data_IF_590446121299
#
_entry.id   IF_590446121299
#
_cell.length_a   1.000
_cell.length_b   1.000
_cell.length_c   1.000
_cell.angle_alpha   90.00
_cell.angle_beta   90.00
_cell.angle_gamma   90.00
#
_symmetry.space_group_name_H-M   'P 1'
#
loop_
_entity.id
_entity.type
_entity.pdbx_description
1 polymer ?
#
# COMPACT_ATOMS: atom_id res chain seq x y z
N UNK A 1 -55.18 -32.32 17.96
CA UNK A 1 -54.84 -30.86 18.54
C UNK A 1 -53.29 -31.23 18.01
N UNK A 2 -53.04 -30.44 16.91
CA UNK A 2 -51.72 -30.15 16.50
C UNK A 2 -51.40 -28.42 16.66
N UNK A 3 -50.40 -28.33 17.41
CA UNK A 3 -49.95 -26.61 17.32
C UNK A 3 -48.76 -26.38 16.58
N UNK A 4 -48.64 -25.89 15.56
CA UNK A 4 -47.33 -25.75 14.43
C UNK A 4 -46.31 -24.55 14.72
N UNK A 5 -45.78 -24.60 15.27
CA UNK A 5 -44.92 -23.49 16.22
C UNK A 5 -44.93 -22.54 15.14
N UNK A 6 -44.97 -21.00 15.43
CA UNK A 6 -44.71 -19.74 14.60
C UNK A 6 -42.97 -19.90 14.17
N UNK A 7 -42.85 -19.41 12.87
CA UNK A 7 -41.22 -19.43 12.67
C UNK A 7 -41.19 -17.79 13.10
N UNK A 8 -40.58 -17.73 14.09
CA UNK A 8 -40.08 -16.07 14.53
C UNK A 8 -39.37 -15.83 13.29
N UNK A 9 -39.83 -14.53 12.60
CA UNK A 9 -39.24 -14.67 11.47
C UNK A 9 -37.89 -13.40 12.10
N UNK A 10 -36.66 -13.12 11.03
CA UNK A 10 -35.76 -12.24 11.49
C UNK A 10 -36.03 -11.24 10.46
N UNK A 11 -36.35 -10.20 11.06
CA UNK A 11 -35.76 -8.92 10.13
C UNK A 11 -34.36 -8.32 10.70
N UNK A 12 -34.33 -7.18 9.96
CA UNK A 12 -32.80 -6.24 9.76
C UNK A 12 -31.62 -6.83 9.13
N UNK A 13 -31.97 -7.80 7.78
CA UNK A 13 -30.93 -7.96 6.84
C UNK A 13 -31.03 -6.91 5.37
N UNK A 14 -32.09 -6.79 5.42
CA UNK A 14 -32.57 -6.15 3.94
C UNK A 14 -32.57 -4.86 3.91
N UNK A 15 -32.71 -4.11 5.12
CA UNK A 15 -32.30 -2.21 4.71
C UNK A 15 -30.92 -2.04 4.74
N UNK A 16 -29.90 -2.72 4.97
CA UNK A 16 -28.53 -2.17 4.79
C UNK A 16 -27.90 -1.96 3.17
N UNK A 17 -28.34 -2.96 2.49
CA UNK A 17 -28.37 -3.40 0.59
C UNK A 17 -28.37 -1.53 0.03
N UNK A 18 -30.03 -1.14 0.37
CA UNK A 18 -30.65 0.15 -0.94
C UNK A 18 -29.86 1.11 -0.70
N UNK A 19 -28.79 1.69 0.36
CA UNK A 19 -28.49 3.00 0.74
C UNK A 19 -26.99 2.67 0.18
N UNK A 20 -26.15 1.93 -0.41
CA UNK A 20 -25.06 1.12 -1.00
C UNK A 20 -25.37 1.85 -2.37
N UNK A 21 -26.20 1.57 -2.94
CA UNK A 21 -26.25 1.37 -4.52
C UNK A 21 -26.45 3.27 -4.82
N UNK A 22 -27.04 3.51 -4.49
CA UNK A 22 -27.38 5.07 -4.83
C UNK A 22 -25.84 6.19 -4.35
N UNK A 23 -25.37 5.48 -3.38
CA UNK A 23 -24.35 6.42 -3.03
C UNK A 23 -22.93 6.40 -4.15
N UNK A 24 -23.18 5.16 -4.08
CA UNK A 24 -21.70 4.58 -4.94
C UNK A 24 -22.02 5.28 -6.58
N UNK A 25 -22.68 5.51 -7.12
CA UNK A 25 -23.21 6.09 -8.46
C UNK A 25 -22.80 7.84 -8.68
N UNK A 26 -23.23 8.18 -7.41
CA UNK A 26 -23.03 9.52 -7.26
C UNK A 26 -21.85 10.08 -7.33
N UNK A 27 -20.82 9.28 -6.74
CA UNK A 27 -19.46 9.41 -5.96
C UNK A 27 -18.15 9.50 -7.18
N UNK A 28 -18.77 9.21 -8.76
CA UNK A 28 -18.06 8.80 -9.72
C UNK A 28 -17.61 9.92 -10.59
N UNK A 29 -18.91 10.89 -10.90
CA UNK A 29 -18.92 11.68 -11.91
C UNK A 29 -18.10 12.93 -12.04
N UNK A 30 -18.28 13.82 -10.92
CA UNK A 30 -17.46 15.40 -10.82
C UNK A 30 -16.16 15.44 -9.97
N UNK A 31 -16.64 15.09 -9.01
CA UNK A 31 -15.20 15.23 -7.73
C UNK A 31 -14.12 14.56 -7.08
N UNK A 32 -13.95 14.09 -9.08
CA UNK A 32 -13.05 12.73 -9.20
C UNK A 32 -11.32 13.09 -8.88
N UNK A 33 -11.18 14.54 -9.33
CA UNK A 33 -9.97 15.52 -9.55
C UNK A 33 -9.83 16.64 -8.40
N UNK A 34 -10.60 16.84 -8.15
CA UNK A 34 -10.86 18.54 -7.51
C UNK A 34 -10.80 18.11 -5.92
N UNK A 35 -11.51 16.91 -5.43
CA UNK A 35 -12.09 17.21 -3.98
C UNK A 35 -11.61 15.64 -3.44
N UNK A 36 -10.18 15.69 -3.38
CA UNK A 36 -9.50 14.32 -3.31
C UNK A 36 -9.01 14.73 -2.02
N UNK A 37 -10.14 14.51 -0.64
CA UNK A 37 -10.47 14.04 0.25
C UNK A 37 -9.25 13.75 1.08
N UNK A 38 -8.94 14.67 2.05
CA UNK A 38 -8.69 13.98 3.44
C UNK A 38 -8.64 15.42 4.78
N UNK A 39 -9.62 15.11 5.56
CA UNK A 39 -9.63 16.25 6.45
C UNK A 39 -8.26 16.10 7.29
N UNK A 40 -7.59 16.22 6.93
CA UNK A 40 -6.35 16.05 7.71
C UNK A 40 -5.13 15.98 6.92
N UNK A 41 -4.73 16.33 5.84
CA UNK A 41 -4.07 16.57 4.92
C UNK A 41 -3.28 18.12 4.97
N UNK A 42 -2.25 17.59 5.77
CA UNK A 42 -0.85 19.03 5.68
C UNK A 42 -1.11 20.24 4.70
N UNK A 43 -1.62 21.35 5.38
CA UNK A 43 -1.59 22.04 3.58
C UNK A 43 -0.64 23.00 3.28
N UNK A 44 0.66 22.17 3.92
CA UNK A 44 1.98 22.43 3.20
C UNK A 44 2.47 21.81 2.57
N UNK A 45 2.35 21.83 0.99
CA UNK A 45 2.58 21.66 0.03
C UNK A 45 4.63 21.32 -0.11
N UNK A 46 4.99 22.42 0.72
CA UNK A 46 6.59 22.36 0.83
C UNK A 46 7.41 21.30 2.08
N UNK A 47 6.05 21.04 3.17
CA UNK A 47 6.76 19.75 3.30
C UNK A 47 6.61 18.93 2.94
N UNK A 48 5.34 18.50 2.43
CA UNK A 48 5.14 17.36 1.70
C UNK A 48 6.00 16.80 0.81
N UNK A 49 6.44 18.00 -0.24
CA UNK A 49 7.92 17.44 -1.05
C UNK A 49 8.64 17.32 -0.43
N UNK A 50 9.16 17.94 0.99
CA UNK A 50 10.11 17.88 1.62
C UNK A 50 10.23 15.86 2.03
N UNK A 51 9.15 15.69 2.50
CA UNK A 51 8.95 14.10 2.66
C UNK A 51 8.67 13.63 1.83
N UNK A 52 8.29 13.33 0.48
CA UNK A 52 8.37 13.17 -0.60
C UNK A 52 9.88 12.16 -0.94
N UNK A 53 10.79 13.53 -0.92
CA UNK A 53 12.23 13.17 -1.44
C UNK A 53 13.11 12.59 -0.19
N UNK A 54 12.54 12.95 0.70
CA UNK A 54 13.27 12.09 1.96
C UNK A 54 13.02 10.48 2.36
N UNK A 55 11.20 10.36 1.74
CA UNK A 55 11.20 8.89 1.85
C UNK A 55 11.64 8.59 0.40
N UNK A 56 11.73 8.96 -0.72
CA UNK A 56 12.59 8.19 -1.81
C UNK A 56 13.60 7.64 -1.32
N UNK A 57 14.49 8.63 -0.67
CA UNK A 57 16.28 8.70 -0.55
C UNK A 57 16.21 7.43 0.47
N UNK A 58 15.46 7.55 1.23
CA UNK A 58 15.09 6.44 2.79
C UNK A 58 14.93 5.10 1.91
N UNK A 59 13.88 5.03 1.06
CA UNK A 59 13.29 4.00 0.18
C UNK A 59 15.19 3.10 -0.51
N UNK A 60 15.50 3.69 -0.94
CA UNK A 60 17.23 3.33 -1.82
C UNK A 60 17.22 2.99 -0.83
N UNK A 61 17.84 3.98 0.18
CA UNK A 61 18.78 3.34 1.38
C UNK A 61 18.49 2.07 2.20
N UNK A 62 17.25 2.00 2.37
CA UNK A 62 16.73 0.83 3.15
C UNK A 62 17.17 -0.51 2.18
N UNK A 63 16.72 -0.40 0.92
CA UNK A 63 16.63 -1.44 -0.05
C UNK A 63 18.05 -1.48 -0.82
N UNK A 64 19.16 -0.73 -0.35
CA UNK A 64 20.55 -1.24 -0.11
C UNK A 64 21.17 -1.87 0.93
N UNK A 65 20.96 -1.41 2.11
CA UNK A 65 21.48 -1.71 3.49
C UNK A 65 20.69 -3.34 3.37
N UNK A 66 19.44 -3.59 3.33
CA UNK A 66 19.23 -5.09 3.14
C UNK A 66 19.81 -6.34 2.46
N UNK A 67 19.96 -5.28 0.98
CA UNK A 67 20.20 -6.09 0.50
C UNK A 67 21.94 -6.64 0.34
N UNK A 68 22.64 -5.23 0.19
CA UNK A 68 24.20 -5.74 0.49
C UNK A 68 24.83 -5.79 1.73
N UNK A 69 24.12 -5.65 2.70
CA UNK A 69 24.53 -5.87 4.47
C UNK A 69 24.11 -7.06 5.02
N UNK A 70 22.56 -7.24 4.62
CA UNK A 70 21.96 -8.51 5.08
C UNK A 70 21.71 -9.25 4.36
N UNK A 71 21.80 -9.38 2.84
CA UNK A 71 21.72 -10.54 1.70
C UNK A 71 20.46 -10.76 1.75
N UNK A 72 19.43 -10.19 2.26
CA UNK A 72 17.32 -10.69 2.42
C UNK A 72 17.56 -10.27 1.52
N UNK A 73 16.70 -10.90 0.61
CA UNK A 73 16.08 -10.81 -1.04
C UNK A 73 14.99 -10.27 -0.96
N UNK A 74 14.81 -9.08 -0.01
CA UNK A 74 13.65 -8.45 0.31
C UNK A 74 13.75 -6.87 -0.48
N UNK A 75 12.97 -6.20 -1.07
CA UNK A 75 13.40 -4.97 -2.00
C UNK A 75 12.48 -3.78 -0.99
N UNK A 76 12.06 -4.10 -0.36
CA UNK A 76 11.31 -2.98 1.21
C UNK A 76 10.77 -1.51 0.31
N UNK A 77 11.09 -1.76 -1.25
CA UNK A 77 11.70 -0.19 -1.80
C UNK A 77 10.34 1.09 -1.56
N UNK A 78 9.03 0.21 -1.46
CA UNK A 78 8.00 0.76 -1.62
C UNK A 78 7.22 1.00 0.04
N UNK A 79 8.01 0.65 1.14
CA UNK A 79 7.09 1.23 2.11
C UNK A 79 6.82 2.64 2.87
N UNK A 80 7.85 3.36 1.91
CA UNK A 80 7.86 4.67 2.00
C UNK A 80 6.57 5.51 0.85
N UNK A 81 6.61 5.09 -0.17
CA UNK A 81 5.93 5.22 -0.81
C UNK A 81 4.29 4.87 0.09
N UNK A 82 4.34 3.89 0.44
CA UNK A 82 2.92 4.11 0.70
C UNK A 82 2.62 4.80 2.22
N UNK A 83 3.63 5.39 2.61
CA UNK A 83 3.81 5.87 4.16
C UNK A 83 3.61 7.63 3.14
N UNK A 84 3.88 7.83 2.34
CA UNK A 84 3.63 9.16 2.03
C UNK A 84 2.23 9.15 1.50
N UNK A 85 1.86 8.13 0.44
CA UNK A 85 0.60 8.34 0.11
C UNK A 85 -0.58 8.32 1.16
N UNK A 86 -0.47 7.61 2.32
CA UNK A 86 -1.50 7.38 3.32
C UNK A 86 -1.25 9.07 4.18
N UNK A 87 -0.14 9.00 4.13
CA UNK A 87 -0.07 10.86 4.95
C UNK A 87 -0.39 12.04 4.01
N UNK A 88 0.10 11.79 2.67
CA UNK A 88 -0.12 13.01 1.79
C UNK A 88 -1.04 12.92 0.59
N UNK A 89 -1.28 11.63 0.44
CA UNK A 89 -1.98 11.08 -0.63
C UNK A 89 -1.59 10.92 -2.01
N UNK A 90 -1.96 10.32 -2.90
CA UNK A 90 -1.68 9.86 -4.30
C UNK A 90 -0.60 10.65 -4.47
N UNK A 91 -0.70 11.91 -5.07
CA UNK A 91 0.00 12.78 -5.63
C UNK A 91 1.50 12.35 -5.28
N UNK A 92 1.54 12.40 -3.67
CA UNK A 92 3.16 12.60 -3.20
C UNK A 92 3.32 11.25 -3.12
N UNK A 93 2.72 10.27 -2.87
CA UNK A 93 2.79 8.99 -3.23
C UNK A 93 3.32 8.44 -4.65
N UNK A 94 2.73 9.21 -5.91
CA UNK A 94 3.57 9.10 -6.77
C UNK A 94 4.93 9.11 -7.43
N UNK A 95 4.71 10.81 -6.77
CA UNK A 95 6.31 11.51 -6.72
C UNK A 95 7.28 10.61 -6.31
N UNK A 96 6.79 10.33 -4.84
CA UNK A 96 8.10 9.11 -4.14
C UNK A 96 8.59 8.43 -5.08
N UNK A 97 7.30 7.24 -5.25
CA UNK A 97 7.51 6.26 -5.95
C UNK A 97 8.50 6.23 -7.02
N UNK A 98 7.99 7.48 -8.38
CA UNK A 98 8.88 7.95 -9.42
C UNK A 98 10.39 8.03 -8.85
N UNK A 99 10.66 8.77 -7.66
CA UNK A 99 11.99 9.65 -7.37
C UNK A 99 12.67 8.23 -7.07
N UNK A 100 12.59 7.23 -6.19
CA UNK A 100 13.21 6.13 -5.72
C UNK A 100 13.58 5.53 -6.67
N UNK A 101 12.96 5.49 -8.11
CA UNK A 101 13.33 4.57 -9.31
C UNK A 101 14.25 5.41 -9.75
N UNK A 102 14.05 6.65 -10.00
CA UNK A 102 14.91 7.69 -10.75
C UNK A 102 15.92 7.57 -9.79
N UNK A 103 16.22 8.01 -8.47
CA UNK A 103 17.33 7.86 -8.10
C UNK A 103 18.11 6.90 -7.80
N UNK A 104 17.31 5.39 -7.40
CA UNK A 104 18.17 4.28 -7.30
C UNK A 104 19.16 3.91 -8.90
N UNK A 105 18.38 4.25 -9.95
CA UNK A 105 18.98 4.12 -11.65
C UNK A 105 20.21 5.24 -11.99
N UNK A 106 19.72 6.22 -11.31
CA UNK A 106 20.94 7.35 -11.71
C UNK A 106 22.13 6.94 -11.03
N UNK A 107 22.31 6.68 -9.25
CA UNK A 107 23.27 6.16 -9.03
C UNK A 107 23.97 5.11 -9.01
N UNK A 108 23.27 3.40 -9.40
CA UNK A 108 23.97 2.75 -9.49
C UNK A 108 23.89 2.38 -11.22
N UNK A 109 23.04 2.84 -12.37
CA UNK A 109 23.43 2.82 -13.71
C UNK A 109 23.14 1.19 -14.03
N UNK A 110 21.76 0.58 -13.81
CA UNK A 110 21.61 -0.27 -14.54
C UNK A 110 21.06 -0.58 -15.90
N UNK A 111 21.16 0.85 -16.77
CA UNK A 111 20.79 1.11 -18.10
C UNK A 111 19.16 1.60 -18.30
N UNK A 112 19.40 1.96 -19.42
CA UNK A 112 17.74 2.57 -19.97
C UNK A 112 16.62 1.65 -19.38
N UNK A 113 16.41 0.42 -19.85
CA UNK A 113 15.46 -0.11 -19.70
C UNK A 113 14.71 -0.11 -18.26
N UNK A 114 15.31 -0.24 -17.40
CA UNK A 114 15.23 -0.36 -15.89
C UNK A 114 14.79 0.84 -15.37
N UNK A 115 14.26 2.14 -16.08
CA UNK A 115 13.52 3.43 -15.41
C UNK A 115 12.34 2.41 -15.75
N UNK A 116 11.75 1.52 -16.34
CA UNK A 116 10.49 0.61 -16.28
C UNK A 116 9.60 0.38 -15.26
N UNK A 117 10.52 -0.02 -14.19
CA UNK A 117 9.85 -0.43 -12.84
C UNK A 117 9.63 0.75 -11.80
N UNK A 118 9.99 2.19 -12.61
CA UNK A 118 9.35 2.97 -11.67
C UNK A 118 7.90 3.11 -12.06
N UNK A 119 7.25 2.32 -12.88
CA UNK A 119 5.41 1.93 -13.26
C UNK A 119 5.04 1.22 -12.36
N UNK A 120 6.31 0.11 -11.99
CA UNK A 120 5.90 -0.67 -10.66
C UNK A 120 5.30 0.81 -9.37
N UNK A 121 6.05 1.37 -8.92
CA UNK A 121 6.34 2.21 -7.65
C UNK A 121 5.19 3.19 -8.11
N UNK A 122 4.72 3.64 -9.47
CA UNK A 122 3.74 4.65 -9.47
C UNK A 122 2.63 3.63 -9.03
N UNK A 123 2.51 2.51 -9.18
CA UNK A 123 0.98 1.83 -9.37
C UNK A 123 0.92 1.17 -8.07
N UNK A 124 1.89 1.37 -7.24
CA UNK A 124 1.90 0.98 -5.58
C UNK A 124 1.20 2.17 -5.29
N UNK A 125 1.64 3.76 -5.33
CA UNK A 125 0.99 4.56 -4.71
C UNK A 125 -0.60 4.53 -4.96
N UNK A 126 -0.95 4.66 -6.50
CA UNK A 126 -2.30 4.28 -6.97
C UNK A 126 -3.53 3.05 -6.36
N UNK A 127 -2.51 1.96 -6.53
CA UNK A 127 -3.13 0.66 -5.76
C UNK A 127 -3.83 1.30 -4.19
N UNK A 128 -2.67 2.01 -3.51
CA UNK A 128 -2.91 2.30 -2.28
C UNK A 128 -3.97 3.39 -2.00
N UNK A 129 -3.73 4.33 -3.04
CA UNK A 129 -4.86 5.67 -2.84
C UNK A 129 -6.45 5.09 -3.26
N UNK A 130 -6.38 4.01 -4.20
CA UNK A 130 -7.80 3.29 -4.41
C UNK A 130 -8.41 2.61 -2.59
N UNK A 131 -7.36 1.99 -2.06
CA UNK A 131 -7.85 1.34 -1.33
C UNK A 131 -8.21 2.10 0.32
N UNK A 132 -7.94 3.46 0.41
CA UNK A 132 -7.75 4.25 1.01
C UNK A 132 -9.23 5.00 0.84
N UNK A 133 -9.23 5.25 -0.68
CA UNK A 133 -10.62 5.33 -0.91
C UNK A 133 -11.84 4.37 -0.65
N UNK A 134 -11.92 3.31 -0.83
CA UNK A 134 -12.85 2.54 -0.60
C UNK A 134 -13.35 1.76 0.85
N UNK A 135 -12.23 1.42 1.56
CA UNK A 135 -12.07 1.56 2.88
C UNK A 135 -11.52 2.72 3.63
N UNK A 136 -12.38 4.21 3.81
CA UNK A 136 -12.17 5.40 4.00
C UNK A 136 -12.25 5.67 6.45
N UNK A 137 -12.57 4.38 6.64
CA UNK A 137 -12.79 4.20 8.32
C UNK A 137 -12.16 3.51 9.00
N UNK A 138 -11.63 2.10 8.16
CA UNK A 138 -10.72 1.43 8.76
C UNK A 138 -8.91 2.07 8.56
N UNK A 139 -8.82 2.65 7.23
CA UNK A 139 -7.58 3.07 6.75
C UNK A 139 -7.63 5.02 7.01
N UNK A 140 -8.54 5.40 8.02
CA UNK A 140 -8.58 6.51 8.98
C UNK A 140 -7.18 6.51 10.15
N UNK A 141 -5.96 7.65 9.14
CA UNK A 141 -5.33 8.07 10.27
C UNK A 141 -5.62 9.18 11.50
N UNK A 142 -6.87 8.74 12.36
CA UNK A 142 -7.20 9.80 12.80
C UNK A 142 -5.69 10.59 13.94
N UNK A 143 -4.99 11.39 14.11
CA UNK A 143 -3.92 12.57 14.42
C UNK A 143 -4.20 12.88 15.60
N UNK A 144 -5.54 12.86 16.23
CA UNK A 144 -5.61 13.34 17.27
C UNK A 144 -6.74 12.60 17.92
N UNK A 145 -6.14 12.05 19.58
CA UNK A 145 -7.27 11.31 20.23
C UNK A 145 -8.64 11.44 20.59
N UNK A 146 -9.37 10.85 19.92
CA UNK A 146 -10.96 11.29 20.06
C UNK A 146 -10.92 11.44 21.64
N UNK A 147 -11.59 12.04 22.18
CA UNK A 147 -11.19 12.45 23.37
C UNK A 147 -12.29 11.05 24.47
N UNK A 148 -11.82 10.64 25.15
CA UNK A 148 -11.98 9.16 25.07
C UNK A 148 -13.55 9.76 26.29
N UNK A 149 -14.95 9.14 25.62
CA UNK A 149 -15.77 8.99 26.38
C UNK A 149 -15.79 8.95 27.46
N UNK A 150 -16.11 9.62 28.60
CA UNK A 150 -16.02 9.73 29.84
C UNK A 150 -17.52 9.09 30.35
N UNK A 151 -17.51 7.64 30.69
CA UNK A 151 -18.17 7.08 31.47
C UNK A 151 -18.35 5.78 30.60
N UNK A 152 -17.81 4.79 30.15
CA UNK A 152 -17.42 3.86 29.21
C UNK A 152 -16.98 2.60 30.62
N UNK A 153 -17.56 1.77 30.64
CA UNK A 153 -17.04 0.62 31.69
C UNK A 153 -15.45 0.39 30.60
N UNK A 154 -14.23 -0.06 31.72
CA UNK A 154 -13.14 -0.70 31.08
C UNK A 154 -13.03 -1.67 30.26
N UNK A 155 -14.12 -2.84 30.35
CA UNK A 155 -14.20 -3.80 29.59
C UNK A 155 -14.93 -3.84 27.66
N UNK A 156 -15.31 -3.08 28.05
CA UNK A 156 -16.51 -2.29 26.55
C UNK A 156 -15.61 -1.83 25.71
N UNK A 157 -14.24 -1.04 26.42
CA UNK A 157 -12.99 -0.01 25.59
C UNK A 157 -12.28 -1.53 24.38
N UNK A 158 -11.79 -2.11 25.44
CA UNK A 158 -11.07 -2.84 24.94
C UNK A 158 -11.40 -3.85 23.86
N UNK A 159 -12.84 -3.85 23.45
CA UNK A 159 -13.36 -4.86 22.71
C UNK A 159 -13.57 -3.91 21.57
N UNK A 160 -13.40 -2.40 21.46
CA UNK A 160 -13.87 -1.67 20.72
C UNK A 160 -12.59 -1.53 19.86
N UNK A 161 -11.67 -1.45 20.45
CA UNK A 161 -10.08 -1.41 20.05
C UNK A 161 -9.43 -2.21 19.36
N UNK A 162 -9.72 -3.74 19.58
CA UNK A 162 -9.39 -4.62 18.92
C UNK A 162 -10.32 -4.98 17.75
N UNK A 163 -11.64 -4.36 17.65
CA UNK A 163 -12.64 -4.98 16.45
C UNK A 163 -11.76 -3.40 15.08
N UNK A 164 -11.30 -2.30 15.82
CA UNK A 164 -11.01 -1.24 14.79
C UNK A 164 -9.67 -1.61 14.44
N UNK A 165 -8.65 -2.50 15.47
CA UNK A 165 -7.40 -2.69 14.94
C UNK A 165 -7.63 -4.20 13.85
N UNK A 166 -8.66 -5.01 14.17
CA UNK A 166 -8.76 -5.60 13.17
C UNK A 166 -9.18 -5.63 11.83
N UNK A 167 -10.14 -4.55 11.95
CA UNK A 167 -10.98 -3.76 10.68
C UNK A 167 -9.07 -3.16 10.05
N UNK A 168 -8.18 -2.59 10.39
CA UNK A 168 -7.36 -1.80 9.74
C UNK A 168 -6.35 -3.38 9.18
N UNK A 169 -6.44 -4.69 10.18
CA UNK A 169 -5.20 -5.31 9.89
C UNK A 169 -5.43 -5.99 8.47
N UNK A 170 -7.22 -6.27 8.98
CA UNK A 170 -7.73 -7.06 7.03
C UNK A 170 -7.77 -6.58 6.15
N UNK A 171 -8.17 -5.03 6.08
CA UNK A 171 -7.95 -4.41 4.64
C UNK A 171 -6.41 -4.01 4.33
N UNK A 172 -5.47 -4.12 5.46
CA UNK A 172 -4.15 -4.05 5.25
C UNK A 172 -3.57 -5.39 4.40
N UNK A 173 -3.91 -6.06 4.95
CA UNK A 173 -3.76 -8.03 4.41
C UNK A 173 -4.29 -7.85 3.15
N UNK A 174 -5.29 -7.33 2.64
CA UNK A 174 -6.41 -7.19 1.49
C UNK A 174 -5.62 -5.99 0.40
N UNK A 175 -4.97 -5.08 0.79
CA UNK A 175 -3.70 -4.38 0.52
C UNK A 175 -2.96 -5.28 -0.07
N UNK A 176 -1.90 -6.02 0.75
CA UNK A 176 -0.64 -6.75 0.14
C UNK A 176 -0.87 -7.76 -1.04
N UNK A 177 -2.15 -8.55 -0.70
CA UNK A 177 -2.68 -9.20 -1.73
C UNK A 177 -2.86 -8.50 -3.03
N UNK A 178 -3.31 -7.27 -3.09
CA UNK A 178 -4.10 -6.65 -4.01
C UNK A 178 -2.54 -6.11 -4.88
N UNK A 179 -1.96 -5.39 -4.23
CA UNK A 179 -0.33 -4.88 -4.54
C UNK A 179 0.63 -6.33 -5.03
N UNK A 180 0.09 -7.35 -4.21
CA UNK A 180 1.38 -8.55 -5.14
C UNK A 180 0.80 -8.73 -6.17
N UNK A 181 -0.84 -8.89 -6.61
CA UNK A 181 -0.99 -9.34 -7.80
C UNK A 181 -0.53 -8.36 -8.48
N UNK A 182 -0.83 -7.15 -8.84
CA UNK A 182 -0.54 -5.55 -9.71
C UNK A 182 0.85 -5.80 -10.13
N UNK A 183 1.97 -5.97 -8.58
CA UNK A 183 3.63 -5.73 -8.89
C UNK A 183 3.99 -6.76 -9.72
N UNK A 184 3.20 -8.02 -8.91
CA UNK A 184 4.03 -9.53 -10.04
C UNK A 184 3.45 -9.52 -11.17
N UNK A 185 2.67 -9.02 -11.98
CA UNK A 185 2.48 -8.86 -13.40
C UNK A 185 3.12 -7.92 -14.12
N UNK A 186 3.17 -6.66 -13.44
CA UNK A 186 3.88 -5.06 -14.34
C UNK A 186 5.34 -5.55 -14.41
N UNK A 187 5.76 -5.99 -12.40
CA UNK A 187 7.17 -6.63 -13.03
C UNK A 187 7.79 -7.36 -13.94
N UNK A 188 6.86 -8.70 -13.67
CA UNK A 188 7.13 -9.70 -15.10
C UNK A 188 7.06 -9.22 -16.26
N UNK A 189 5.99 -7.83 -16.49
CA UNK A 189 6.21 -7.59 -18.21
C UNK A 189 7.15 -6.52 -18.18
N UNK A 190 7.71 -6.05 -17.35
CA UNK A 190 8.96 -5.39 -17.11
C UNK A 190 10.27 -6.04 -16.97
N UNK A 191 10.32 -7.07 -17.03
CA UNK A 191 11.56 -7.99 -16.86
C UNK A 191 11.11 -9.06 -18.53
N UNK A 192 10.44 -9.06 -19.06
CA UNK A 192 9.94 -9.47 -20.28
C UNK A 192 10.62 -7.97 -21.48
N UNK A 193 10.24 -7.19 -21.68
CA UNK A 193 10.71 -6.03 -22.09
C UNK A 193 11.78 -5.69 -21.94
N UNK A 194 12.53 -5.65 -20.22
CA UNK A 194 14.23 -5.61 -20.42
C UNK A 194 14.74 -6.58 -21.32
N UNK A 195 14.55 -7.79 -20.97
CA UNK A 195 15.33 -8.88 -21.69
C UNK A 195 15.00 -9.04 -23.03
N UNK A 196 14.37 -8.18 -23.74
CA UNK A 196 13.82 -8.03 -25.49
C UNK A 196 15.22 -6.99 -26.15
N UNK A 197 15.40 -6.19 -24.76
CA UNK A 197 16.39 -4.61 -25.30
C UNK A 197 17.70 -5.84 -24.79
N UNK A 198 17.93 -6.35 -23.79
CA UNK A 198 19.39 -6.43 -23.03
C UNK A 198 19.41 -8.19 -22.62
N UNK A 199 19.87 -8.95 -23.26
CA UNK A 199 19.58 -10.69 -22.95
C UNK A 199 20.76 -10.65 -22.08
N UNK A 200 21.67 -9.99 -21.65
CA UNK A 200 23.22 -10.68 -21.13
C UNK A 200 22.44 -9.75 -19.46
N UNK A 201 21.94 -9.13 -19.27
CA UNK A 201 21.48 -8.26 -18.13
C UNK A 201 21.15 -9.63 -16.80
N UNK A 202 21.93 -10.50 -16.59
CA UNK A 202 21.85 -11.01 -15.51
C UNK A 202 22.19 -10.09 -13.87
N UNK A 203 21.35 -9.88 -12.99
CA UNK A 203 21.33 -9.82 -12.04
C UNK A 203 21.99 -10.97 -10.89
N UNK A 204 23.01 -10.83 -10.22
CA UNK A 204 23.97 -12.05 -9.45
C UNK A 204 22.70 -12.57 -8.50
N UNK A 205 22.60 -11.40 -7.76
CA UNK A 205 21.39 -11.70 -6.43
C UNK A 205 19.91 -11.49 -6.73
N UNK A 206 19.33 -12.25 -7.76
CA UNK A 206 17.93 -11.66 -8.44
C UNK A 206 16.97 -13.27 -7.51
N UNK A 207 16.21 -12.31 -6.14
CA UNK A 207 15.55 -12.78 -5.37
C UNK A 207 14.55 -14.50 -5.61
N UNK A 208 13.84 -14.02 -6.96
CA UNK A 208 13.27 -14.85 -7.68
C UNK A 208 14.20 -16.65 -8.46
N UNK A 209 14.85 -15.92 -8.54
CA UNK A 209 16.31 -17.17 -8.71
C UNK A 209 15.64 -18.55 -8.76
N UNK A 210 15.52 -19.05 -7.61
CA UNK A 210 15.30 -20.15 -7.49
C UNK A 210 13.64 -20.77 -7.67
N UNK A 211 12.84 -19.86 -7.59
CA UNK A 211 11.44 -20.19 -7.94
C UNK A 211 11.47 -19.97 -9.31
N UNK A 212 12.05 -19.24 -10.07
CA UNK A 212 12.49 -19.20 -11.39
C UNK A 212 12.85 -20.67 -12.33
N UNK A 213 14.08 -21.04 -11.47
CA UNK A 213 14.59 -22.34 -11.79
C UNK A 213 13.78 -23.81 -11.97
N UNK A 214 12.58 -23.41 -10.41
CA UNK A 214 11.78 -24.55 -10.16
C UNK A 214 10.69 -24.46 -11.24
N UNK A 215 10.10 -23.45 -11.81
CA UNK A 215 9.28 -23.33 -13.22
C UNK A 215 9.77 -23.42 -14.35
N UNK A 216 10.76 -22.78 -14.75
CA UNK A 216 11.35 -23.41 -15.76
C UNK A 216 11.09 -25.14 -16.21
N UNK A 217 12.18 -25.37 -14.93
CA UNK A 217 12.25 -26.89 -14.88
C UNK A 217 10.43 -27.65 -14.95
N UNK A 218 9.62 -27.03 -15.10
CA UNK A 218 7.95 -27.54 -15.16
C UNK A 218 7.87 -27.76 -16.52
N UNK A 219 8.57 -26.77 -17.28
CA UNK A 219 8.11 -26.46 -18.58
C UNK A 219 7.20 -25.50 -18.96
N UNK A 220 6.74 -24.35 -18.13
CA UNK A 220 6.12 -23.49 -18.08
C UNK A 220 6.46 -22.08 -19.05
N UNK A 221 5.49 -21.38 -19.97
CA UNK A 221 6.41 -20.04 -20.28
C UNK A 221 6.39 -19.58 -19.88
N UNK A 222 7.17 -18.80 -20.67
CA UNK A 222 7.98 -17.62 -19.83
C UNK A 222 7.28 -16.71 -19.48
N UNK A 223 6.06 -15.77 -19.75
CA UNK A 223 5.61 -15.20 -19.46
C UNK A 223 5.16 -15.64 -17.80
N UNK A 224 4.42 -17.05 -17.81
CA UNK A 224 4.30 -17.72 -16.31
C UNK A 224 5.26 -17.34 -15.73
N UNK A 225 6.32 -17.51 -15.69
CA UNK A 225 7.64 -18.00 -15.27
C UNK A 225 7.87 -16.80 -14.91
N UNK A 226 8.05 -15.71 -15.60
CA UNK A 226 8.63 -14.03 -14.84
C UNK A 226 7.10 -14.20 -14.13
N UNK A 227 6.32 -13.97 -13.86
CA UNK A 227 5.54 -13.08 -13.27
C UNK A 227 4.56 -14.06 -11.87
N UNK A 228 4.89 -15.85 -12.39
CA UNK A 228 5.03 -16.71 -11.48
C UNK A 228 5.92 -16.82 -10.36
N UNK A 229 7.01 -16.00 -10.27
CA UNK A 229 8.79 -16.65 -9.37
C UNK A 229 8.58 -14.97 -8.61
N UNK A 230 7.68 -14.43 -9.32
CA UNK A 230 7.78 -12.98 -8.51
C UNK A 230 6.56 -12.89 -7.00
N UNK A 231 5.57 -13.65 -7.40
CA UNK A 231 4.09 -13.76 -6.38
C UNK A 231 4.89 -14.51 -4.98
N UNK A 232 6.08 -15.46 -4.82
CA UNK A 232 6.32 -15.67 -3.09
C UNK A 232 6.87 -14.22 -2.38
N UNK A 233 7.80 -13.79 -3.18
CA UNK A 233 9.02 -12.58 -3.05
C UNK A 233 7.93 -11.46 -2.39
N UNK A 234 7.10 -10.82 -3.34
CA UNK A 234 6.13 -10.01 -3.38
C UNK A 234 5.03 -10.07 -2.31
N UNK A 235 4.22 -11.05 -2.06
CA UNK A 235 3.31 -11.53 -1.28
C UNK A 235 4.15 -10.86 0.46
N UNK A 236 5.64 -11.53 0.10
CA UNK A 236 6.46 -11.12 1.95
C UNK A 236 6.60 -9.72 2.45
N UNK A 237 7.00 -9.27 1.03
CA UNK A 237 7.70 -7.98 0.82
C UNK A 237 6.03 -6.53 0.85
N UNK A 238 5.28 -7.04 0.40
CA UNK A 238 4.16 -6.34 0.28
C UNK A 238 3.21 -6.57 1.25
N UNK A 239 3.44 -7.65 2.42
CA UNK A 239 2.61 -7.72 3.69
C UNK A 239 3.77 -6.68 4.40
N UNK A 240 4.75 -7.25 4.40
CA UNK A 240 5.68 -5.91 5.37
C UNK A 240 5.35 -4.31 4.75
N UNK A 241 5.27 -3.90 3.95
CA UNK A 241 5.48 -2.46 3.40
C UNK A 241 4.29 -2.18 3.44
N UNK A 242 3.01 -2.97 3.47
CA UNK A 242 1.45 -2.52 3.72
C UNK A 242 1.66 -1.80 4.87
N UNK A 243 1.98 -2.49 6.12
CA UNK A 243 1.72 -1.88 7.86
C UNK A 243 2.98 -1.70 7.92
N UNK A 244 3.97 -1.76 7.68
CA UNK A 244 5.23 -0.27 7.84
C UNK A 244 4.55 1.06 7.40
N UNK A 245 4.40 1.06 5.79
CA UNK A 245 4.09 2.11 5.57
C UNK A 245 2.89 2.73 6.32
N UNK A 246 1.64 1.93 6.56
CA UNK A 246 0.68 2.59 7.53
C UNK A 246 0.61 2.96 8.66
N UNK A 247 2.18 2.33 9.38
CA UNK A 247 2.44 2.26 10.77
C UNK A 247 2.82 3.59 10.85
N UNK A 248 4.27 3.82 10.03
CA UNK A 248 4.92 4.77 9.62
C UNK A 248 3.90 5.96 9.56
N UNK A 249 2.94 6.42 9.07
CA UNK A 249 1.89 7.30 8.37
C UNK A 249 1.08 7.58 9.96
N UNK A 250 0.74 6.69 10.28
CA UNK A 250 -0.16 7.16 11.65
C UNK A 250 1.02 7.68 12.78
N UNK A 251 2.21 7.29 12.79
CA UNK A 251 3.24 8.11 13.79
C UNK A 251 3.63 9.23 13.15
N UNK A 252 3.95 9.25 12.30
CA UNK A 252 3.97 11.03 11.61
C UNK A 252 2.89 12.02 11.76
N UNK A 253 1.64 11.55 11.44
CA UNK A 253 0.29 11.75 11.89
C UNK A 253 0.19 12.61 13.14
N UNK A 254 0.67 11.49 13.94
CA UNK A 254 0.75 11.78 15.36
C UNK A 254 1.69 12.87 15.81
N UNK A 255 3.01 12.92 15.54
CA UNK A 255 3.75 13.26 15.89
C UNK A 255 3.11 14.99 15.38
N UNK A 256 3.19 14.96 14.25
CA UNK A 256 2.37 16.68 13.34
C UNK A 256 1.26 17.35 14.38
N UNK A 257 0.42 16.10 14.82
CA UNK A 257 -0.70 16.88 15.92
C UNK A 257 -0.55 17.06 17.24
N UNK A 258 1.23 16.76 18.10
CA UNK A 258 1.63 17.22 18.63
C UNK A 258 2.41 18.64 19.16
N UNK A 259 3.33 19.03 17.81
CA UNK A 259 3.52 20.44 17.90
C UNK A 259 2.56 21.44 18.30
N UNK A 260 2.53 21.76 19.49
CA UNK A 260 1.58 22.77 20.09
C UNK A 260 1.74 24.45 19.04
N UNK A 261 0.74 24.60 19.23
CA UNK A 261 0.47 26.26 18.36
C UNK A 261 0.98 26.74 19.19
N UNK A 262 2.33 27.67 19.20
CA UNK A 262 3.41 28.14 19.81
C UNK A 262 3.57 29.58 19.47
N UNK A 263 2.44 29.91 18.47
CA UNK A 263 2.70 31.03 17.57
C UNK A 263 0.75 31.33 17.39
N UNK A 264 0.31 32.32 18.55
CA UNK A 264 -0.56 33.36 18.24
C UNK A 264 -0.70 34.24 19.56
#
# INVERSE_FOLDING_TARGET
>A
MNRIPKATGFPALSYYNRKLDKRAIKVFNTDMLTDSVSGHRTKNPPVLFFVSIAGALLNVLVGHFLRNLLGIPLYLDTALTMTVTFYGGVFWGVLTGALTNLIMQSIFFYGFPHYLYALCNIAVALVTAVFIRWFPQELHIDGAEKPLPQGHRPSQWQSQWLQDLMGRAIVLVILSFALCLVISVLGGLCALIIKGFDPQVHDPIDPELNFRLALVRRNLPGIVVEIGSRIPVNLLDRLISSFAGYGLAALLACIGARQPMNDR
#
